data_IF_966693701682
#
_entry.id   IF_966693701682
#
_cell.length_a   1.000
_cell.length_b   1.000
_cell.length_c   1.000
_cell.angle_alpha   90.00
_cell.angle_beta   90.00
_cell.angle_gamma   90.00
#
_symmetry.space_group_name_H-M   'P 1'
#
loop_
_entity.id
_entity.type
_entity.pdbx_description
1 polymer ?
#
# COMPACT_ATOMS: atom_id res chain seq x y z
N UNK A 1 2.19 -2.19 10.43
CA UNK A 1 0.45 -1.93 11.50
C UNK A 1 -0.05 -1.35 10.30
N UNK A 2 -1.26 -1.61 9.97
CA UNK A 2 -2.15 -0.52 8.76
C UNK A 2 -3.41 -0.32 10.28
N UNK A 3 -4.16 1.20 10.68
CA UNK A 3 -5.27 1.59 11.60
C UNK A 3 -5.93 2.80 10.48
N UNK A 4 -7.19 2.79 10.89
CA UNK A 4 -8.33 3.60 9.96
C UNK A 4 -8.44 4.58 11.43
N UNK A 5 -8.26 5.64 10.38
CA UNK A 5 -8.28 7.30 10.84
C UNK A 5 -9.92 8.05 10.36
N UNK A 6 -10.34 8.87 10.90
CA UNK A 6 -11.46 9.89 10.78
C UNK A 6 -10.80 10.53 9.16
N UNK A 7 -9.64 11.25 10.04
CA UNK A 7 -8.91 12.14 9.23
C UNK A 7 -6.99 11.65 9.51
N UNK A 8 -6.48 12.56 8.86
CA UNK A 8 -4.86 12.79 9.18
C UNK A 8 -4.65 13.39 10.30
N UNK A 9 -5.24 14.66 10.26
CA UNK A 9 -5.50 15.53 11.24
C UNK A 9 -5.60 15.04 12.93
N UNK A 10 -6.93 13.62 12.94
CA UNK A 10 -7.29 13.46 14.18
C UNK A 10 -6.18 12.31 14.34
N UNK A 11 -5.42 11.38 13.62
CA UNK A 11 -4.36 10.89 13.29
C UNK A 11 -3.25 11.40 14.51
N UNK A 12 -2.73 12.58 13.38
CA UNK A 12 -1.49 13.95 14.34
C UNK A 12 -2.07 13.87 15.75
N UNK A 13 -3.18 14.50 15.49
CA UNK A 13 -4.02 14.12 17.27
C UNK A 13 -3.80 13.37 18.55
N UNK A 14 -3.88 12.64 17.73
CA UNK A 14 -3.65 11.13 18.94
C UNK A 14 -1.89 10.91 18.95
N UNK A 15 -1.29 11.13 17.89
CA UNK A 15 0.20 10.80 17.78
C UNK A 15 0.84 11.59 19.28
N UNK A 16 0.35 13.02 19.63
CA UNK A 16 0.81 13.58 20.88
C UNK A 16 -0.09 13.15 22.07
N UNK A 17 -0.89 12.56 21.79
CA UNK A 17 -1.16 11.93 23.24
C UNK A 17 -0.23 11.42 24.28
N UNK A 18 -0.19 11.54 25.57
CA UNK A 18 -0.10 10.92 26.49
C UNK A 18 0.01 9.21 26.20
N UNK A 19 -0.85 8.88 25.60
CA UNK A 19 -1.34 7.35 25.61
C UNK A 19 -0.11 7.14 24.46
N UNK A 20 -0.33 7.64 23.74
CA UNK A 20 0.20 7.38 22.22
C UNK A 20 2.04 7.31 22.42
N UNK A 21 2.42 8.47 22.74
CA UNK A 21 3.77 8.52 23.55
C UNK A 21 4.28 7.44 24.72
N UNK A 22 3.59 7.42 25.17
CA UNK A 22 3.52 6.00 26.36
C UNK A 22 3.81 4.61 25.95
N UNK A 23 2.78 4.22 25.19
CA UNK A 23 3.24 3.22 24.50
C UNK A 23 4.73 3.11 23.31
N UNK A 24 5.24 4.37 22.57
CA UNK A 24 6.24 4.53 21.85
C UNK A 24 7.25 4.36 22.17
N UNK A 25 7.24 4.94 23.66
CA UNK A 25 8.33 5.33 24.81
C UNK A 25 9.06 3.44 24.64
N UNK A 26 7.62 2.89 25.17
CA UNK A 26 8.05 1.08 25.37
C UNK A 26 8.16 0.40 24.05
N UNK A 27 7.92 0.88 22.85
CA UNK A 27 8.17 0.32 22.05
C UNK A 27 9.47 0.43 21.56
N UNK A 28 9.94 1.31 21.32
CA UNK A 28 11.51 2.25 21.42
C UNK A 28 12.46 1.87 22.19
N UNK A 29 12.04 1.34 23.40
CA UNK A 29 12.84 0.83 24.37
C UNK A 29 13.02 -0.54 24.41
N UNK A 30 12.16 -1.26 24.22
CA UNK A 30 12.29 -2.93 23.91
C UNK A 30 12.14 -3.82 22.92
N UNK A 31 11.27 -2.99 21.81
CA UNK A 31 11.02 -3.79 20.74
C UNK A 31 11.61 -3.26 19.42
N UNK A 32 11.24 -2.43 18.99
CA UNK A 32 12.34 -1.52 17.71
C UNK A 32 13.98 -0.88 18.15
N UNK A 33 14.74 -1.10 17.28
CA UNK A 33 15.76 -0.80 17.16
C UNK A 33 16.09 -0.19 15.80
N UNK A 34 16.43 1.28 16.08
CA UNK A 34 16.38 2.48 14.54
C UNK A 34 17.83 2.55 14.34
N UNK A 35 18.28 2.34 12.97
CA UNK A 35 19.48 2.13 12.93
C UNK A 35 19.93 3.49 11.85
N UNK A 36 18.92 4.30 11.53
CA UNK A 36 19.15 5.62 11.12
C UNK A 36 17.52 6.19 10.64
N UNK A 37 17.86 7.30 9.88
CA UNK A 37 16.44 8.21 9.34
C UNK A 37 16.15 7.45 8.43
N UNK A 38 15.09 7.05 8.63
CA UNK A 38 14.44 6.70 7.20
C UNK A 38 13.56 4.63 7.90
N UNK A 39 14.46 4.68 8.99
CA UNK A 39 13.85 2.72 9.53
C UNK A 39 12.00 2.85 10.09
N UNK A 40 12.20 4.30 10.25
CA UNK A 40 10.01 4.21 10.79
C UNK A 40 9.39 5.34 9.57
N UNK A 41 8.44 4.69 8.73
CA UNK A 41 7.62 5.47 7.90
C UNK A 41 6.42 4.90 8.09
N UNK A 42 5.82 6.63 8.61
CA UNK A 42 4.26 6.47 8.27
C UNK A 42 4.34 7.44 7.17
N UNK A 43 2.82 6.24 6.86
CA UNK A 43 2.36 6.85 5.23
C UNK A 43 0.80 6.86 5.77
N UNK A 44 -0.05 8.13 5.03
CA UNK A 44 -1.53 8.45 5.00
C UNK A 44 -1.26 8.13 3.53
N UNK A 45 -2.62 6.67 3.09
CA UNK A 45 -3.22 6.56 1.99
C UNK A 45 -5.18 7.06 2.01
N UNK A 46 -5.50 7.66 1.45
CA UNK A 46 -6.53 7.77 0.95
C UNK A 46 -7.69 6.70 1.07
N UNK A 47 -8.99 6.26 1.48
CA UNK A 47 -9.89 5.10 1.22
C UNK A 47 -9.32 4.07 2.14
N UNK A 48 -10.51 3.06 2.12
CA UNK A 48 -10.78 1.74 3.11
C UNK A 48 -10.05 0.93 2.81
N UNK A 49 -8.46 0.78 3.00
CA UNK A 49 -7.35 -0.03 2.13
C UNK A 49 -7.51 -1.37 2.54
N UNK A 50 -7.77 -2.02 3.83
CA UNK A 50 -7.61 -2.69 4.57
C UNK A 50 -8.86 -3.16 5.13
N UNK A 51 -10.17 -2.57 4.39
CA UNK A 51 -11.23 -2.97 4.73
C UNK A 51 -11.71 -4.33 5.08
N UNK A 52 -11.66 -5.10 6.57
CA UNK A 52 -11.96 -6.46 6.67
C UNK A 52 -13.48 -6.52 6.57
N UNK A 53 -14.01 -6.61 5.39
CA UNK A 53 -15.69 -7.18 5.08
C UNK A 53 -15.69 -8.50 6.10
N UNK A 54 -16.05 -8.37 6.89
CA UNK A 54 -17.02 -9.86 7.79
C UNK A 54 -17.85 -10.24 6.59
N UNK A 55 -18.05 -9.51 5.14
CA UNK A 55 -18.69 -9.76 3.97
C UNK A 55 -17.36 -10.20 3.19
N UNK A 56 -17.00 -11.61 2.43
CA UNK A 56 -16.06 -11.70 1.24
C UNK A 56 -15.47 -10.61 0.54
N UNK A 57 -14.58 -9.95 0.01
CA UNK A 57 -14.12 -9.49 -1.29
C UNK A 57 -15.28 -10.00 -2.28
N UNK A 58 -15.57 -8.82 -3.17
CA UNK A 58 -16.30 -8.99 -4.62
C UNK A 58 -15.55 -10.40 -5.33
N UNK A 59 -16.08 -11.77 -4.74
CA UNK A 59 -16.15 -12.76 -5.73
C UNK A 59 -15.05 -13.69 -4.92
N UNK A 60 -14.91 -13.64 -3.27
CA UNK A 60 -14.92 -14.38 -2.13
C UNK A 60 -13.30 -14.19 -1.91
N UNK A 61 -12.08 -13.16 -2.31
CA UNK A 61 -11.01 -12.81 -2.53
C UNK A 61 -10.62 -12.58 -0.97
N UNK A 62 -8.88 -13.16 -0.53
CA UNK A 62 -8.60 -13.29 0.53
C UNK A 62 -7.94 -11.73 0.75
N UNK A 63 -8.63 -11.17 2.25
CA UNK A 63 -8.57 -9.97 2.45
C UNK A 63 -6.43 -9.69 2.32
N UNK A 64 -6.30 -8.35 2.47
CA UNK A 64 -4.61 -7.72 2.59
C UNK A 64 -4.53 -8.06 3.78
N UNK A 65 -5.21 -7.93 4.63
CA UNK A 65 -4.39 -8.70 6.30
C UNK A 65 -4.32 -9.52 6.43
N UNK A 66 -5.12 -10.58 5.63
CA UNK A 66 -5.04 -12.18 5.46
C UNK A 66 -3.91 -12.83 4.66
N UNK A 67 -3.40 -11.92 3.77
CA UNK A 67 -2.98 -12.13 3.25
C UNK A 67 -1.44 -13.05 3.61
N UNK A 68 -0.55 -13.93 3.06
CA UNK A 68 0.76 -14.59 3.70
C UNK A 68 1.92 -13.66 3.62
N UNK A 69 1.84 -12.80 2.40
CA UNK A 69 2.32 -12.05 1.47
C UNK A 69 1.52 -10.36 1.03
N UNK A 70 2.23 -9.39 1.72
CA UNK A 70 1.54 -8.16 0.64
C UNK A 70 2.79 -7.43 0.04
N UNK A 71 2.23 -7.28 -1.21
CA UNK A 71 3.17 -6.15 -1.98
C UNK A 71 2.58 -4.70 -1.77
N UNK A 72 3.61 -3.70 -1.66
CA UNK A 72 3.29 -1.98 -1.61
C UNK A 72 3.60 -2.00 -2.64
N UNK A 73 2.96 -1.17 -3.79
CA UNK A 73 3.88 -0.83 -5.28
C UNK A 73 3.84 1.00 -4.54
N UNK A 74 4.73 1.35 -4.58
CA UNK A 74 4.64 2.97 -4.73
C UNK A 74 5.13 3.53 -5.99
N UNK A 75 3.94 4.35 -6.45
CA UNK A 75 4.07 4.53 -7.59
C UNK A 75 3.98 6.64 -7.66
N UNK A 76 5.52 7.33 -7.60
CA UNK A 76 5.82 8.31 -7.66
C UNK A 76 5.56 8.97 -9.28
N UNK A 77 4.57 10.05 -9.24
CA UNK A 77 3.96 10.69 -10.65
C UNK A 77 4.14 12.06 -10.34
N UNK A 78 4.44 13.36 -11.50
CA UNK A 78 4.28 14.78 -11.95
C UNK A 78 2.82 15.08 -11.18
N UNK A 79 2.96 16.20 -10.88
CA UNK A 79 2.01 17.08 -10.87
C UNK A 79 0.61 17.12 -12.34
N UNK A 80 -0.49 16.80 -11.75
CA UNK A 80 -1.22 16.81 -13.20
C UNK A 80 -1.79 15.52 -13.73
N UNK A 81 -1.06 14.74 -13.58
CA UNK A 81 -1.25 13.34 -13.76
C UNK A 81 -2.37 12.59 -13.46
N UNK A 82 -2.77 12.85 -12.25
CA UNK A 82 -3.27 12.09 -11.43
C UNK A 82 -4.41 11.47 -11.87
N UNK A 83 -5.74 11.96 -12.85
CA UNK A 83 -6.63 11.59 -13.85
C UNK A 83 -6.47 10.76 -14.80
N UNK A 84 -4.98 10.87 -15.42
CA UNK A 84 -4.36 10.18 -16.40
C UNK A 84 -3.87 8.63 -15.89
N UNK A 85 -2.97 8.69 -14.51
CA UNK A 85 -2.70 7.31 -14.23
C UNK A 85 -4.28 6.74 -13.48
N UNK A 86 -5.50 7.15 -12.66
CA UNK A 86 -6.45 6.51 -12.71
C UNK A 86 -6.90 5.60 -13.50
N UNK A 87 -7.10 6.97 -14.65
CA UNK A 87 -8.03 6.03 -15.89
C UNK A 87 -7.13 4.85 -16.47
N UNK A 88 -5.74 5.09 -16.58
CA UNK A 88 -5.01 3.72 -17.16
C UNK A 88 -4.97 2.88 -15.91
N UNK A 89 -5.08 2.92 -14.86
CA UNK A 89 -5.26 1.98 -13.79
C UNK A 89 -6.40 1.26 -14.04
N UNK A 90 -7.38 1.87 -13.61
CA UNK A 90 -8.61 1.53 -14.14
C UNK A 90 -8.78 0.43 -15.31
N UNK A 91 -8.31 0.52 -16.40
CA UNK A 91 -8.11 -0.05 -17.47
C UNK A 91 -7.41 -1.60 -17.30
N UNK A 92 -5.81 -1.66 -16.34
CA UNK A 92 -5.16 -2.39 -16.67
C UNK A 92 -5.39 -3.03 -14.82
N UNK A 93 -6.06 -2.67 -14.07
CA UNK A 93 -6.21 -3.16 -12.88
C UNK A 93 -6.63 -4.71 -12.34
N UNK A 94 -7.67 -5.01 -13.71
CA UNK A 94 -7.97 -6.47 -13.87
C UNK A 94 -7.19 -7.30 -13.85
N UNK A 95 -6.11 -7.27 -14.61
CA UNK A 95 -4.77 -7.84 -15.22
C UNK A 95 -3.99 -8.79 -13.83
N UNK A 96 -3.91 -7.26 -12.77
CA UNK A 96 -2.92 -7.73 -12.01
C UNK A 96 -4.15 -8.82 -10.51
N UNK A 97 -5.40 -8.03 -10.85
CA UNK A 97 -6.49 -8.91 -9.84
C UNK A 97 -6.45 -10.21 -10.22
N UNK A 98 -6.59 -10.39 -11.70
CA UNK A 98 -7.13 -11.97 -11.81
C UNK A 98 -5.30 -12.65 -12.28
N UNK A 99 -4.28 -12.30 -11.82
CA UNK A 99 -2.71 -13.23 -11.50
C UNK A 99 -2.64 -12.91 -9.92
N UNK A 100 -3.74 -12.07 -9.52
CA UNK A 100 -3.01 -12.31 -8.04
C UNK A 100 -4.53 -13.16 -7.33
N UNK A 101 -5.24 -13.79 -8.39
CA UNK A 101 -6.08 -14.61 -7.94
C UNK A 101 -7.07 -14.72 -7.18
N UNK A 102 -6.84 -14.98 -5.63
CA UNK A 102 -8.03 -15.33 -4.70
C UNK A 102 -7.57 -13.97 -3.47
N UNK A 103 -6.43 -13.38 -4.15
CA UNK A 103 -5.62 -12.15 -2.85
C UNK A 103 -6.35 -10.86 -3.34
N UNK A 104 -6.76 -10.26 -2.55
CA UNK A 104 -7.32 -8.86 -2.74
C UNK A 104 -6.42 -7.95 -3.40
N UNK A 105 -6.63 -6.95 -4.11
CA UNK A 105 -5.56 -5.84 -4.53
C UNK A 105 -6.65 -4.24 -4.33
N UNK A 106 -5.73 -3.79 -3.86
CA UNK A 106 -6.41 -2.26 -3.19
C UNK A 106 -5.27 -0.73 -3.51
N UNK A 107 -6.05 -0.12 -3.68
CA UNK A 107 -4.67 1.33 -4.18
C UNK A 107 -5.49 2.81 -3.91
N UNK A 108 -5.04 3.65 -3.54
CA UNK A 108 -5.26 5.20 -3.26
C UNK A 108 -4.11 5.94 -3.33
N UNK A 109 -4.36 7.38 -3.10
CA UNK A 109 -3.39 8.07 -3.19
C UNK A 109 -3.29 8.54 -1.85
N UNK A 110 -2.03 8.66 -1.50
CA UNK A 110 -1.12 9.39 -0.23
C UNK A 110 -1.43 10.82 -0.09
N UNK A 111 -1.82 11.09 0.86
CA UNK A 111 -2.19 12.30 1.46
C UNK A 111 -1.40 13.22 2.23
N UNK A 112 -0.20 12.78 2.58
CA UNK A 112 0.61 13.30 3.63
C UNK A 112 2.25 13.90 2.82
N UNK A 113 2.10 14.26 1.23
CA UNK A 113 3.15 14.61 0.45
C UNK A 113 3.59 15.94 0.67
N UNK A 114 4.88 16.52 1.10
CA UNK A 114 4.95 17.70 1.44
C UNK A 114 5.32 18.63 0.15
N UNK A 115 6.09 17.81 -0.29
CA UNK A 115 7.00 18.50 -1.88
C UNK A 115 5.47 18.84 -3.19
N UNK A 116 5.73 20.10 -3.09
CA UNK A 116 4.55 20.91 -4.11
C UNK A 116 5.13 19.90 -5.92
N UNK A 117 3.83 19.56 -6.29
CA UNK A 117 3.80 18.91 -7.73
C UNK A 117 4.36 17.81 -7.71
N UNK A 118 4.48 17.03 -6.49
CA UNK A 118 4.73 15.49 -6.09
C UNK A 118 3.15 14.84 -6.20
N UNK A 119 3.37 13.44 -6.48
CA UNK A 119 1.87 12.68 -6.33
C UNK A 119 2.18 11.29 -6.15
N UNK A 120 1.75 10.78 -4.93
CA UNK A 120 2.08 9.16 -5.19
C UNK A 120 0.93 8.73 -5.17
N UNK A 121 0.76 7.56 -5.64
CA UNK A 121 -0.32 6.29 -5.91
C UNK A 121 0.62 5.10 -5.26
N UNK A 122 -0.44 4.89 -4.13
CA UNK A 122 -0.51 3.44 -3.91
C UNK A 122 -1.10 2.10 -4.15
N UNK A 123 -0.71 1.26 -4.78
CA UNK A 123 -1.09 -0.38 -4.84
C UNK A 123 -0.46 -1.28 -3.70
N UNK A 124 -1.66 -2.33 -3.09
CA UNK A 124 -1.42 -3.35 -1.98
C UNK A 124 -2.09 -4.19 -3.18
N UNK A 125 -1.31 -5.56 -2.76
CA UNK A 125 -1.12 -6.70 -3.51
C UNK A 125 -1.30 -7.88 -2.34
N UNK A 126 -2.49 -8.64 -2.08
CA UNK A 126 -1.85 -9.87 -1.55
C UNK A 126 -1.16 -10.98 -2.47
N UNK A 127 -0.61 -11.88 -2.33
CA UNK A 127 0.57 -12.65 -2.42
C UNK A 127 0.43 -14.20 -1.79
N UNK A 128 0.89 -15.17 -2.43
CA UNK A 128 0.95 -16.42 -1.62
C UNK A 128 2.42 -16.42 -1.04
N UNK A 129 3.34 -15.55 -1.88
CA UNK A 129 4.75 -15.06 -1.45
C UNK A 129 5.35 -14.55 -2.46
N UNK A 130 6.88 -14.08 -2.10
CA UNK A 130 7.15 -12.77 -2.61
C UNK A 130 7.79 -13.15 -4.27
N UNK A 131 7.84 -14.94 -4.39
CA UNK A 131 8.59 -14.98 -5.83
C UNK A 131 6.89 -15.36 -6.25
N UNK A 132 5.86 -15.17 -5.95
CA UNK A 132 4.54 -15.22 -6.67
C UNK A 132 4.46 -14.24 -7.82
N UNK A 133 4.26 -12.90 -6.48
CA UNK A 133 4.93 -11.66 -6.86
C UNK A 133 5.32 -11.09 -8.26
N UNK A 134 7.11 -11.82 -8.11
CA UNK A 134 7.58 -11.35 -8.95
C UNK A 134 7.45 -12.66 -10.45
N UNK A 135 7.04 -13.39 -10.33
CA UNK A 135 6.34 -13.79 -11.74
C UNK A 135 5.31 -13.46 -12.34
N UNK A 136 4.32 -12.05 -11.91
CA UNK A 136 3.53 -11.69 -12.68
C UNK A 136 4.26 -10.79 -13.51
N UNK A 137 5.68 -10.28 -13.80
CA UNK A 137 6.70 -9.35 -14.61
C UNK A 137 6.78 -10.38 -15.64
N UNK A 138 6.46 -11.81 -15.83
CA UNK A 138 6.88 -12.49 -17.04
C UNK A 138 5.57 -13.23 -17.19
N UNK A 139 4.05 -12.81 -16.61
CA UNK A 139 2.80 -13.45 -17.58
C UNK A 139 2.26 -12.36 -18.56
N UNK A 140 1.76 -13.23 -19.33
CA UNK A 140 1.09 -12.30 -20.64
C UNK A 140 0.82 -11.52 -20.74
N UNK A 141 -0.14 -11.09 -19.98
CA UNK A 141 -1.02 -9.56 -19.42
C UNK A 141 0.33 -8.71 -18.90
N UNK A 142 1.23 -9.00 -18.61
CA UNK A 142 2.32 -8.11 -17.95
C UNK A 142 2.82 -6.93 -18.94
N UNK A 143 3.03 -6.56 -19.86
CA UNK A 143 3.42 -6.03 -21.10
C UNK A 143 2.00 -4.86 -21.03
N UNK A 144 1.19 -5.08 -20.93
CA UNK A 144 0.16 -4.03 -20.83
C UNK A 144 -0.65 -3.75 -19.42
N UNK A 145 -0.27 -3.97 -18.62
CA UNK A 145 -0.17 -4.52 -17.34
C UNK A 145 0.90 -2.85 -17.08
N UNK A 146 1.72 -3.04 -17.59
CA UNK A 146 3.03 -2.28 -17.55
C UNK A 146 2.74 -0.81 -18.32
N UNK A 147 1.87 -1.00 -19.03
CA UNK A 147 1.98 0.70 -20.01
C UNK A 147 1.76 1.51 -18.49
N UNK A 148 1.08 1.69 -17.62
CA UNK A 148 0.92 2.27 -16.50
C UNK A 148 2.63 3.51 -15.91
N UNK A 149 3.29 2.26 -16.45
CA UNK A 149 4.47 2.62 -15.99
C UNK A 149 5.44 4.56 -16.90
N UNK A 150 4.44 4.51 -17.76
CA UNK A 150 4.42 5.52 -18.84
C UNK A 150 4.43 7.15 -18.08
N UNK A 151 3.64 6.60 -17.37
CA UNK A 151 2.84 7.94 -16.34
C UNK A 151 3.61 8.38 -15.02
N UNK A 152 4.44 7.20 -14.46
CA UNK A 152 5.16 6.88 -13.53
C UNK A 152 6.60 7.37 -13.50
N UNK A 153 7.11 8.74 -12.67
CA UNK A 153 8.85 9.10 -12.71
C UNK A 153 9.21 8.12 -11.63
N UNK A 154 9.33 7.39 -10.61
CA UNK A 154 9.38 6.11 -9.83
C UNK A 154 8.56 5.54 -9.37
N UNK A 155 8.88 3.68 -9.55
CA UNK A 155 8.05 3.13 -8.62
C UNK A 155 9.39 2.48 -7.72
N UNK A 156 8.76 2.25 -6.68
CA UNK A 156 9.48 1.27 -5.62
C UNK A 156 8.32 0.25 -5.06
N UNK A 157 8.78 -1.18 -5.09
CA UNK A 157 7.79 -2.28 -4.02
C UNK A 157 8.52 -3.00 -3.20
N UNK A 158 8.02 -2.80 -1.93
CA UNK A 158 7.88 -3.35 -0.57
C UNK A 158 6.86 -4.57 -0.21
N UNK A 159 8.32 -5.74 0.49
CA UNK A 159 7.16 -7.10 0.52
C UNK A 159 7.09 -7.12 2.08
N UNK A 160 6.17 -7.13 2.43
CA UNK A 160 5.86 -7.28 3.92
C UNK A 160 4.87 -9.00 4.59
N UNK A 161 5.77 -9.86 5.20
CA UNK A 161 5.28 -11.16 5.61
C UNK A 161 4.57 -10.76 6.59
N UNK A 162 2.95 -11.56 6.60
CA UNK A 162 2.53 -11.47 7.84
C UNK A 162 3.22 -12.41 8.87
N UNK A 163 3.83 -11.82 9.99
CA UNK A 163 4.45 -12.62 11.21
C UNK A 163 3.43 -13.08 11.58
N UNK A 164 3.21 -14.48 12.01
CA UNK A 164 2.73 -15.61 12.98
C UNK A 164 3.00 -14.75 14.34
N UNK A 165 1.94 -14.17 15.05
CA UNK A 165 2.01 -13.84 16.81
C UNK A 165 1.27 -15.71 17.18
#
# INVERSE_FOLDING_TARGET
MATKWDSVAAHVQWMQSEENQSIMAKLMAEYLTMEGPGDFALLHVEGDLFASTATPAPGGAIDLLDSPVLSVEHLSIGGGKKEALISKFSEVRGILEEFAGQYAVSSGWREDIEAEGKEEFVVISGWESVEKHQEFAQSPGFAKYNEIMQLVAKADAKHYNKRFL
#
